data_IF_702711179909
#
_entry.id   IF_702711179909
#
_cell.length_a   1.000
_cell.length_b   1.000
_cell.length_c   1.000
_cell.angle_alpha   90.00
_cell.angle_beta   90.00
_cell.angle_gamma   90.00
#
_symmetry.space_group_name_H-M   'P 1'
#
loop_
_entity.id
_entity.type
_entity.pdbx_description
1 polymer ?
#
# COMPACT_ATOMS: atom_id res chain seq x y z
N UNK A 1 37.25 -8.72 7.78
CA UNK A 1 36.45 -9.40 8.33
C UNK A 1 36.03 -10.34 6.95
N UNK A 2 37.00 -11.28 6.48
CA UNK A 2 36.21 -11.59 5.10
C UNK A 2 34.61 -12.47 4.99
N UNK A 3 34.23 -12.04 3.94
CA UNK A 3 32.72 -12.35 3.86
C UNK A 3 32.76 -13.70 2.92
N UNK A 4 33.57 -14.22 2.66
CA UNK A 4 33.76 -15.51 1.85
C UNK A 4 33.19 -16.72 2.24
N UNK A 5 32.12 -16.90 3.09
CA UNK A 5 31.47 -17.67 3.68
C UNK A 5 30.33 -18.42 2.66
N UNK A 6 30.32 -18.21 1.20
CA UNK A 6 29.93 -18.59 0.17
C UNK A 6 31.14 -18.82 -0.93
N UNK A 7 32.52 -18.85 -0.60
CA UNK A 7 33.30 -18.97 -1.47
C UNK A 7 33.07 -20.35 -2.20
N UNK A 8 33.13 -21.31 -2.02
CA UNK A 8 33.17 -22.51 -2.53
C UNK A 8 31.87 -22.77 -3.36
N UNK A 9 30.55 -22.37 -2.78
CA UNK A 9 29.13 -22.41 -4.14
C UNK A 9 29.66 -21.19 -5.18
N UNK A 10 30.24 -20.08 -4.96
CA UNK A 10 30.80 -19.22 -6.47
C UNK A 10 31.93 -19.63 -6.83
N UNK A 11 32.81 -20.54 -6.39
CA UNK A 11 34.06 -21.20 -7.57
C UNK A 11 33.29 -21.96 -8.05
N UNK A 12 32.64 -23.09 -7.15
CA UNK A 12 31.64 -24.08 -8.07
C UNK A 12 30.64 -22.95 -9.48
N UNK A 13 30.34 -22.09 -9.54
CA UNK A 13 29.54 -21.63 -10.14
C UNK A 13 30.59 -20.63 -11.08
N UNK A 14 31.51 -20.64 -11.25
CA UNK A 14 32.77 -20.07 -12.08
C UNK A 14 33.45 -18.66 -11.48
N UNK A 15 33.53 -18.21 -10.15
CA UNK A 15 34.40 -17.41 -9.66
C UNK A 15 35.82 -17.50 -9.36
N UNK A 16 36.52 -16.92 -9.88
CA UNK A 16 37.91 -17.11 -9.91
C UNK A 16 38.54 -16.95 -8.47
N UNK A 17 37.78 -16.02 -7.56
CA UNK A 17 38.41 -16.15 -6.29
C UNK A 17 38.99 -14.90 -6.48
N UNK A 18 39.48 -14.28 -7.44
CA UNK A 18 40.53 -12.95 -7.97
C UNK A 18 39.07 -11.47 -7.88
N UNK A 19 38.22 -12.15 -8.24
CA UNK A 19 37.39 -10.78 -9.21
C UNK A 19 36.66 -10.27 -7.74
N UNK A 20 36.11 -8.96 -7.44
CA UNK A 20 35.41 -8.79 -6.69
C UNK A 20 34.29 -9.33 -6.69
N UNK A 21 33.65 -10.12 -5.25
CA UNK A 21 31.64 -10.07 -5.44
C UNK A 21 31.08 -9.17 -4.90
N UNK A 22 29.62 -8.96 -5.67
CA UNK A 22 28.66 -7.98 -5.02
C UNK A 22 27.74 -8.69 -4.76
N UNK A 23 26.90 -8.80 -3.76
CA UNK A 23 26.02 -9.75 -3.19
C UNK A 23 24.88 -8.64 -3.22
N UNK A 24 23.92 -8.69 -3.36
CA UNK A 24 22.69 -8.09 -3.01
C UNK A 24 21.46 -8.97 -2.17
N UNK A 25 21.33 -8.27 -1.14
CA UNK A 25 20.17 -9.06 -0.18
C UNK A 25 19.18 -8.32 -0.28
N UNK A 26 18.03 -8.31 -0.05
CA UNK A 26 16.45 -7.59 0.18
C UNK A 26 16.06 -8.78 1.23
N UNK A 27 15.43 -7.50 2.45
CA UNK A 27 14.55 -7.77 3.87
C UNK A 27 13.46 -7.61 4.00
N UNK A 28 12.55 -7.98 3.75
CA UNK A 28 10.72 -7.93 4.25
C UNK A 28 10.38 -7.80 5.04
N UNK A 29 10.01 -6.66 6.07
CA UNK A 29 9.53 -6.90 7.42
C UNK A 29 7.66 -7.61 6.95
N UNK A 30 7.34 -8.07 7.97
CA UNK A 30 6.03 -8.77 8.04
C UNK A 30 5.09 -7.83 7.25
N UNK A 31 4.79 -6.52 7.89
CA UNK A 31 3.78 -5.60 6.88
C UNK A 31 3.89 -5.46 5.57
N UNK A 32 5.26 -5.56 5.53
CA UNK A 32 5.54 -5.34 3.66
C UNK A 32 4.91 -6.40 3.35
N UNK A 33 5.41 -7.65 3.56
CA UNK A 33 4.40 -9.16 3.28
C UNK A 33 3.25 -9.30 3.22
N UNK A 34 2.46 -8.54 4.25
CA UNK A 34 1.01 -8.54 4.84
C UNK A 34 0.32 -7.75 3.45
N UNK A 35 0.82 -6.69 3.27
CA UNK A 35 0.77 -5.73 2.21
C UNK A 35 1.15 -6.47 0.32
N UNK A 36 1.59 -7.15 0.49
CA UNK A 36 1.71 -8.10 -0.75
C UNK A 36 1.13 -9.32 -0.93
N UNK A 37 0.10 -9.77 0.34
CA UNK A 37 -0.63 -10.97 -0.05
C UNK A 37 0.19 -12.01 0.50
N UNK A 38 1.07 -12.04 1.36
CA UNK A 38 1.89 -13.59 1.65
C UNK A 38 2.00 -13.33 3.46
N UNK A 39 0.87 -14.14 3.40
CA UNK A 39 0.66 -14.39 4.79
C UNK A 39 1.23 -15.55 5.08
N UNK A 40 1.73 -17.14 4.70
CA UNK A 40 2.15 -17.52 4.83
C UNK A 40 3.60 -18.04 4.25
N UNK A 41 4.06 -19.25 4.60
CA UNK A 41 5.50 -19.98 4.03
C UNK A 41 5.03 -20.59 2.91
N UNK A 42 4.32 -21.31 2.43
CA UNK A 42 4.47 -21.83 1.25
C UNK A 42 3.79 -20.42 -0.30
N UNK A 43 2.77 -19.46 0.11
CA UNK A 43 2.86 -18.61 -0.42
C UNK A 43 4.28 -17.41 -0.67
N UNK A 44 5.19 -17.33 0.18
CA UNK A 44 6.35 -16.65 0.45
C UNK A 44 6.95 -17.62 -1.01
N UNK A 45 7.12 -18.71 -0.72
CA UNK A 45 7.82 -19.71 -2.39
C UNK A 45 7.33 -18.88 -3.27
N UNK A 46 6.00 -19.28 -3.76
CA UNK A 46 5.50 -18.56 -4.73
C UNK A 46 5.89 -17.05 -5.37
N UNK A 47 6.40 -16.49 -4.61
CA UNK A 47 6.21 -15.23 -4.54
C UNK A 47 7.60 -14.55 -4.85
N UNK A 48 8.37 -15.22 -4.84
CA UNK A 48 9.77 -15.11 -4.59
C UNK A 48 10.33 -14.20 -5.57
N UNK A 49 9.69 -14.77 -7.15
CA UNK A 49 9.91 -14.23 -8.52
C UNK A 49 9.77 -13.12 -8.17
N UNK A 50 8.40 -12.68 -8.17
CA UNK A 50 7.80 -10.96 -7.70
C UNK A 50 7.82 -10.51 -6.39
N UNK A 51 8.32 -11.04 -5.59
CA UNK A 51 9.25 -10.20 -4.66
C UNK A 51 10.65 -9.26 -5.27
N UNK A 52 11.58 -10.31 -5.56
CA UNK A 52 12.77 -9.72 -5.83
C UNK A 52 12.61 -8.89 -7.45
N UNK A 53 11.33 -8.77 -8.10
CA UNK A 53 11.06 -8.09 -9.28
C UNK A 53 11.11 -6.73 -8.85
N UNK A 54 9.89 -7.01 -7.77
CA UNK A 54 9.36 -5.75 -7.26
C UNK A 54 10.89 -4.58 -6.77
N UNK A 55 11.67 -5.56 -5.80
CA UNK A 55 12.87 -5.10 -4.65
C UNK A 55 14.08 -3.89 -6.18
N UNK A 56 14.39 -4.89 -6.77
CA UNK A 56 15.22 -4.67 -7.83
C UNK A 56 14.71 -3.78 -9.07
N UNK A 57 13.22 -3.98 -9.68
CA UNK A 57 12.40 -2.52 -10.96
C UNK A 57 11.51 -1.86 -10.13
N UNK A 58 11.22 -1.68 -8.93
CA UNK A 58 10.10 -0.82 -8.17
C UNK A 58 10.87 0.23 -7.14
N UNK A 59 11.57 -1.22 -5.75
CA UNK A 59 11.62 -0.11 -5.01
C UNK A 59 12.87 0.31 -5.19
N UNK A 60 14.42 -0.15 -5.20
CA UNK A 60 15.78 -0.02 -5.72
C UNK A 60 15.96 0.30 -7.12
N UNK A 61 16.40 1.13 -7.95
CA UNK A 61 16.85 1.06 -8.65
C UNK A 61 18.22 2.18 -9.08
N UNK A 62 18.79 1.00 -9.90
CA UNK A 62 20.40 1.47 -9.83
C UNK A 62 20.18 2.60 -12.01
N UNK A 63 20.73 3.65 -12.11
CA UNK A 63 20.10 4.17 -12.59
C UNK A 63 21.14 5.20 -13.80
N UNK A 64 21.35 5.06 -14.88
CA UNK A 64 22.08 6.19 -15.79
C UNK A 64 21.52 7.37 -15.68
N UNK A 65 22.15 8.35 -15.28
CA UNK A 65 21.42 9.69 -15.43
C UNK A 65 21.69 10.65 -17.13
N UNK A 66 20.73 11.09 -17.17
CA UNK A 66 20.38 11.53 -18.39
C UNK A 66 20.11 12.90 -18.46
N UNK A 67 19.67 13.81 -19.49
CA UNK A 67 19.45 15.24 -19.47
C UNK A 67 18.08 15.23 -18.96
N UNK A 68 16.71 13.96 -18.90
CA UNK A 68 15.96 14.12 -18.46
C UNK A 68 15.68 14.40 -16.83
N UNK A 69 15.42 15.40 -16.66
CA UNK A 69 15.45 15.90 -14.88
C UNK A 69 14.41 14.68 -14.22
N UNK A 70 13.29 14.39 -14.83
CA UNK A 70 13.04 13.13 -14.37
C UNK A 70 13.33 11.93 -14.38
N UNK A 71 14.02 11.55 -13.05
CA UNK A 71 14.91 10.53 -12.57
C UNK A 71 13.99 9.36 -12.85
N UNK A 72 12.43 9.23 -13.24
CA UNK A 72 11.75 7.54 -13.32
C UNK A 72 12.40 7.02 -14.78
N UNK A 73 11.94 8.21 -15.37
CA UNK A 73 12.61 8.02 -16.91
C UNK A 73 13.82 7.34 -17.10
N UNK A 74 15.16 7.46 -15.87
CA UNK A 74 16.31 7.29 -16.32
C UNK A 74 16.55 5.52 -16.57
N UNK A 75 16.99 5.33 -17.53
CA UNK A 75 17.22 4.09 -17.89
C UNK A 75 18.23 3.00 -17.14
N UNK A 76 18.02 2.06 -16.85
CA UNK A 76 18.63 1.07 -15.84
C UNK A 76 19.96 0.55 -16.06
N UNK A 77 21.29 0.37 -15.71
CA UNK A 77 22.57 0.52 -15.90
C UNK A 77 22.60 -1.41 -16.37
N UNK A 78 23.75 -1.42 -17.12
CA UNK A 78 23.78 -2.83 -17.49
C UNK A 78 23.68 -4.11 -16.39
N UNK A 79 24.65 -3.90 -15.47
CA UNK A 79 25.00 -4.95 -14.28
C UNK A 79 23.78 -4.98 -13.02
N UNK A 80 22.85 -3.93 -13.46
CA UNK A 80 21.80 -3.88 -12.95
C UNK A 80 20.56 -4.64 -13.23
N UNK A 81 20.23 -5.01 -14.88
CA UNK A 81 19.49 -5.67 -15.25
C UNK A 81 20.03 -7.43 -14.96
N UNK A 82 21.02 -7.38 -14.98
CA UNK A 82 21.49 -8.99 -14.12
C UNK A 82 21.13 -9.09 -13.17
N UNK A 83 20.74 -8.34 -12.14
CA UNK A 83 20.55 -8.58 -10.91
C UNK A 83 18.72 -8.67 -11.18
N UNK A 84 18.26 -8.00 -11.76
CA UNK A 84 16.74 -7.20 -12.12
C UNK A 84 16.38 -9.03 -13.23
N UNK A 85 17.48 -9.95 -13.66
CA UNK A 85 17.25 -10.89 -14.34
C UNK A 85 17.29 -12.23 -13.57
N UNK A 86 17.86 -12.14 -12.48
CA UNK A 86 17.29 -13.15 -11.24
C UNK A 86 16.34 -13.66 -11.08
N UNK A 87 15.82 -15.66 -11.61
CA UNK A 87 14.68 -15.76 -10.96
C UNK A 87 15.14 -17.22 -10.22
N UNK A 88 14.10 -17.97 -9.50
CA UNK A 88 14.08 -18.91 -8.30
C UNK A 88 13.44 -19.94 -8.55
N UNK A 89 12.15 -19.91 -9.20
CA UNK A 89 11.40 -21.08 -9.58
C UNK A 89 10.52 -20.73 -10.93
N UNK A 90 9.93 -19.45 -11.17
CA UNK A 90 9.06 -19.15 -12.27
C UNK A 90 9.57 -17.54 -13.11
N UNK A 91 9.80 -18.03 -14.24
CA UNK A 91 10.63 -17.18 -15.07
C UNK A 91 9.60 -16.22 -15.60
N UNK A 92 8.37 -16.51 -15.52
CA UNK A 92 7.07 -15.49 -15.82
C UNK A 92 6.78 -14.51 -14.56
N UNK A 93 6.96 -14.88 -13.25
CA UNK A 93 6.15 -13.55 -12.29
C UNK A 93 5.80 -12.07 -12.96
N UNK A 94 5.01 -11.67 -12.82
CA UNK A 94 4.66 -10.76 -12.49
C UNK A 94 5.59 -9.69 -11.31
N UNK A 95 6.20 -8.64 -11.42
CA UNK A 95 6.73 -7.85 -10.01
C UNK A 95 5.32 -7.94 -9.42
N UNK A 96 5.95 -8.08 -7.89
CA UNK A 96 4.82 -8.21 -7.31
C UNK A 96 4.32 -6.74 -7.05
N UNK A 97 3.11 -6.43 -6.35
CA UNK A 97 2.60 -5.25 -6.30
C UNK A 97 1.82 -4.95 -5.04
N UNK A 98 2.51 -3.94 -4.61
CA UNK A 98 2.07 -3.53 -3.09
C UNK A 98 0.73 -2.61 -3.29
N UNK A 99 -0.32 -3.06 -2.89
CA UNK A 99 -1.04 -2.52 -2.75
C UNK A 99 -1.35 -2.23 -0.96
N UNK A 100 -1.68 -1.03 -0.52
CA UNK A 100 -1.50 -0.57 0.53
C UNK A 100 -3.28 -0.84 0.53
N UNK A 101 -3.10 -1.89 1.20
CA UNK A 101 -4.44 -2.00 1.70
C UNK A 101 -4.97 -1.42 3.04
N UNK A 102 -5.64 -0.10 3.06
CA UNK A 102 -5.85 0.29 4.02
C UNK A 102 -6.80 -0.18 4.52
N UNK A 103 -6.71 -0.64 5.83
CA UNK A 103 -7.14 -1.52 7.17
C UNK A 103 -7.99 -0.70 7.51
N UNK A 104 -9.35 -0.53 7.26
CA UNK A 104 -10.24 0.59 8.08
C UNK A 104 -10.59 0.38 9.30
N UNK A 105 -9.34 0.93 10.29
CA UNK A 105 -9.83 0.70 11.91
C UNK A 105 -10.41 1.62 12.55
N UNK A 106 -11.58 1.36 12.54
CA UNK A 106 -12.92 1.60 12.86
C UNK A 106 -12.33 2.27 14.57
N UNK A 107 -11.85 1.48 15.71
CA UNK A 107 -11.21 1.87 16.63
C UNK A 107 -10.29 3.11 16.65
N UNK A 108 -9.56 3.15 15.63
CA UNK A 108 -8.66 4.53 15.40
C UNK A 108 -9.02 6.01 15.21
N UNK A 109 -10.17 5.36 13.97
CA UNK A 109 -11.61 6.59 13.78
C UNK A 109 -11.88 6.98 14.87
N UNK A 110 -12.72 6.20 15.67
CA UNK A 110 -13.31 6.92 16.45
C UNK A 110 -12.28 7.20 17.81
N UNK A 111 -11.06 7.21 18.10
CA UNK A 111 -10.40 7.71 18.92
C UNK A 111 -10.18 9.06 18.38
N UNK A 112 -9.88 9.19 17.30
CA UNK A 112 -9.63 10.28 16.60
C UNK A 112 -11.03 11.11 16.68
N UNK A 113 -11.90 10.66 16.25
CA UNK A 113 -13.54 11.87 16.47
C UNK A 113 -13.28 12.30 17.46
N UNK A 114 -13.07 11.93 18.64
CA UNK A 114 -13.36 11.40 20.30
C UNK A 114 -12.08 12.83 21.06
N UNK A 115 -10.98 12.60 20.01
CA UNK A 115 -9.94 13.82 20.69
C UNK A 115 -10.21 14.99 19.77
N UNK A 116 -11.13 15.26 19.14
CA UNK A 116 -11.13 16.23 17.76
C UNK A 116 -12.49 16.99 18.65
N UNK A 117 -13.57 15.94 19.09
CA UNK A 117 -14.80 16.52 20.15
C UNK A 117 -14.02 17.31 21.59
N UNK A 118 -13.57 16.78 22.75
CA UNK A 118 -12.32 16.90 23.38
C UNK A 118 -11.84 17.97 23.09
N UNK A 119 -11.29 18.36 21.97
CA UNK A 119 -10.46 19.74 22.04
C UNK A 119 -11.78 20.92 21.70
N UNK A 120 -12.61 20.29 20.70
CA UNK A 120 -13.81 21.46 20.50
C UNK A 120 -14.52 21.86 21.86
N UNK A 121 -14.25 20.83 23.16
CA UNK A 121 -15.37 21.17 23.74
C UNK A 121 -14.04 21.99 25.46
N UNK A 122 -12.94 21.15 25.09
CA UNK A 122 -11.94 22.56 25.75
C UNK A 122 -11.75 23.81 25.14
N UNK A 123 -12.24 24.17 23.76
CA UNK A 123 -12.17 25.39 23.87
C UNK A 123 -13.37 26.48 23.62
N UNK A 124 -14.41 25.39 23.87
CA UNK A 124 -15.74 26.40 24.21
C UNK A 124 -16.33 26.74 25.87
N UNK A 125 -15.33 25.31 26.39
CA UNK A 125 -15.29 25.70 28.02
C UNK A 125 -14.92 26.55 28.21
N UNK A 126 -13.43 26.68 27.23
CA UNK A 126 -12.53 28.21 28.13
C UNK A 126 -13.03 29.37 27.31
N UNK A 127 -13.95 29.24 26.40
CA UNK A 127 -14.46 30.68 25.93
C UNK A 127 -15.93 31.09 26.69
N UNK A 128 -16.64 29.90 27.86
CA UNK A 128 -17.47 30.15 28.82
C UNK A 128 -17.25 30.29 30.24
N UNK A 129 -16.22 30.28 30.49
CA UNK A 129 -14.76 30.46 31.60
C UNK A 129 -15.24 29.09 32.62
N UNK A 130 -16.32 27.88 32.14
CA UNK A 130 -16.86 27.38 33.41
C UNK A 130 -16.52 25.80 32.47
N UNK A 131 -15.99 24.89 33.31
CA UNK A 131 -15.73 23.25 32.73
C UNK A 131 -16.58 22.71 32.82
N UNK A 132 -17.12 22.86 33.97
CA UNK A 132 -18.60 21.99 34.55
C UNK A 132 -19.54 22.04 34.03
N UNK A 133 -20.07 21.04 33.32
CA UNK A 133 -21.46 20.89 32.36
C UNK A 133 -21.41 20.63 31.18
N UNK A 134 -20.30 20.50 30.28
CA UNK A 134 -20.11 20.25 28.82
C UNK A 134 -20.23 18.64 29.16
N UNK A 135 -20.63 17.69 29.02
CA UNK A 135 -21.06 15.71 28.66
C UNK A 135 -20.58 16.06 27.05
N UNK A 136 -20.53 14.61 26.97
CA UNK A 136 -20.63 14.03 25.65
C UNK A 136 -21.66 14.46 25.15
N UNK A 137 -22.89 14.41 25.19
CA UNK A 137 -24.03 14.88 24.49
C UNK A 137 -24.04 16.09 24.07
N UNK A 138 -24.06 17.26 24.97
CA UNK A 138 -23.82 18.84 24.51
C UNK A 138 -22.81 18.90 23.88
N UNK A 139 -21.50 18.44 24.08
CA UNK A 139 -20.66 17.86 22.69
C UNK A 139 -21.19 17.78 21.58
N UNK A 140 -21.96 16.98 21.46
CA UNK A 140 -21.98 16.16 20.21
C UNK A 140 -23.78 17.09 19.23
N UNK A 141 -24.55 17.50 20.19
CA UNK A 141 -25.47 18.50 20.04
C UNK A 141 -25.16 19.61 19.30
N UNK A 142 -23.95 20.23 19.99
CA UNK A 142 -23.29 21.98 19.57
C UNK A 142 -22.28 21.41 17.86
N UNK A 143 -21.70 19.97 17.66
CA UNK A 143 -21.59 19.62 16.52
C UNK A 143 -22.01 19.79 15.39
N UNK A 144 -23.42 18.68 15.69
CA UNK A 144 -24.50 18.52 15.35
C UNK A 144 -25.31 19.68 14.61
N UNK A 145 -25.60 21.24 15.19
CA UNK A 145 -26.15 22.16 14.83
C UNK A 145 -25.12 23.05 13.89
N UNK A 146 -23.78 22.96 14.08
CA UNK A 146 -22.83 23.47 13.88
C UNK A 146 -22.93 22.36 12.32
N UNK A 147 -22.93 21.60 11.71
CA UNK A 147 -22.63 20.80 10.66
C UNK A 147 -24.13 20.81 9.48
N UNK A 148 -25.45 20.89 10.71
CA UNK A 148 -26.98 20.95 9.57
C UNK A 148 -26.48 22.67 9.07
N UNK A 149 -26.11 23.82 10.13
CA UNK A 149 -25.80 24.80 9.50
C UNK A 149 -24.48 24.86 8.95
N UNK A 150 -23.44 23.77 8.37
CA UNK A 150 -22.86 24.12 7.31
C UNK A 150 -23.71 22.98 5.68
N UNK A 151 -24.47 22.69 6.29
CA UNK A 151 -24.70 21.68 4.73
C UNK A 151 -26.23 22.09 4.12
N UNK A 152 -27.00 22.67 5.22
CA UNK A 152 -27.63 23.79 4.65
C UNK A 152 -27.17 25.07 3.78
N UNK A 153 -26.34 25.32 3.61
CA UNK A 153 -26.18 26.45 2.90
C UNK A 153 -25.13 26.71 1.97
N UNK A 154 -24.91 25.10 1.67
CA UNK A 154 -23.94 24.62 0.78
C UNK A 154 -24.30 23.57 -0.39
N UNK A 155 -24.22 24.09 -1.88
CA UNK A 155 -24.92 22.56 -2.66
C UNK A 155 -24.01 21.38 -2.75
N UNK A 156 -23.00 20.73 -1.56
CA UNK A 156 -22.77 20.11 -1.37
C UNK A 156 -23.16 19.12 -0.02
N UNK A 157 -24.64 17.99 -0.54
CA UNK A 157 -25.01 17.37 0.48
C UNK A 157 -24.12 16.52 1.43
N UNK A 158 -24.47 16.38 2.55
CA UNK A 158 -23.66 15.48 3.63
C UNK A 158 -23.48 14.13 2.28
N UNK A 159 -24.42 13.46 1.93
CA UNK A 159 -24.50 12.36 1.22
C UNK A 159 -23.58 12.21 0.19
N UNK A 160 -23.51 13.15 -0.75
CA UNK A 160 -22.34 13.40 -1.39
C UNK A 160 -20.93 13.17 -1.40
N UNK A 161 -21.08 14.09 -0.06
CA UNK A 161 -19.24 13.60 0.79
C UNK A 161 -19.54 12.23 1.19
N UNK A 162 -19.94 11.53 1.61
CA UNK A 162 -20.01 10.64 2.01
C UNK A 162 -20.09 9.34 0.60
N UNK A 163 -20.72 9.76 -0.18
CA UNK A 163 -20.74 8.73 -1.93
C UNK A 163 -18.86 9.13 -1.73
N UNK A 164 -18.26 10.10 -2.03
CA UNK A 164 -16.96 10.24 -2.68
C UNK A 164 -16.07 9.76 -1.92
N UNK A 165 -15.82 10.11 -0.31
CA UNK A 165 -15.25 9.23 0.60
C UNK A 165 -15.63 7.71 0.52
N UNK A 166 -16.48 7.02 0.32
CA UNK A 166 -16.65 5.73 0.08
C UNK A 166 -16.56 5.19 -1.20
N UNK A 167 -16.09 6.01 -2.46
CA UNK A 167 -15.51 5.47 -3.94
C UNK A 167 -13.92 5.77 -3.34
N UNK A 168 -13.67 6.51 -2.55
CA UNK A 168 -12.12 6.49 -2.45
C UNK A 168 -11.23 5.41 -1.23
N UNK A 169 -12.32 4.77 -0.68
CA UNK A 169 -12.25 4.31 0.67
C UNK A 169 -11.70 2.49 -0.09
N UNK A 170 -12.67 2.05 -1.09
CA UNK A 170 -12.28 1.24 -2.13
C UNK A 170 -13.03 -0.02 -2.80
N UNK A 171 -14.41 0.89 -2.22
CA UNK A 171 -15.94 -0.33 -3.13
C UNK A 171 -15.85 -0.21 -4.22
N UNK A 172 -15.14 0.90 -5.33
CA UNK A 172 -15.11 0.77 -6.55
C UNK A 172 -14.18 -0.45 -7.29
N UNK A 173 -13.14 -0.91 -6.70
CA UNK A 173 -12.49 -1.69 -6.73
C UNK A 173 -13.72 -3.45 -6.95
N UNK A 174 -14.43 -3.30 -5.85
CA UNK A 174 -15.35 -5.18 -5.96
C UNK A 174 -15.95 -4.71 -7.30
N UNK A 175 -16.87 -3.71 -7.09
CA UNK A 175 -17.87 -3.33 -8.86
C UNK A 175 -17.52 -3.68 -9.87
N UNK A 176 -15.80 -3.48 -10.14
CA UNK A 176 -15.24 -3.55 -11.47
C UNK A 176 -14.57 -5.21 -11.04
N UNK A 177 -14.46 -5.96 -10.16
CA UNK A 177 -14.30 -7.42 -9.90
C UNK A 177 -15.49 -8.08 -10.17
N UNK A 178 -16.39 -8.21 -9.43
CA UNK A 178 -18.02 -8.32 -9.70
C UNK A 178 -18.56 -8.21 -11.01
N UNK A 179 -18.56 -6.97 -11.81
CA UNK A 179 -18.72 -6.93 -13.03
C UNK A 179 -17.93 -7.75 -14.17
N UNK A 180 -16.49 -7.99 -13.81
CA UNK A 180 -15.71 -8.68 -14.32
C UNK A 180 -16.15 -10.24 -14.46
N UNK A 181 -16.31 -10.20 -13.15
CA UNK A 181 -16.47 -12.17 -13.21
C UNK A 181 -17.90 -12.44 -13.64
N UNK A 182 -19.24 -11.22 -13.61
CA UNK A 182 -20.30 -11.57 -14.48
C UNK A 182 -20.26 -11.18 -15.56
N UNK A 183 -19.13 -10.77 -16.53
CA UNK A 183 -18.50 -11.13 -18.16
C UNK A 183 -18.32 -12.38 -18.13
N UNK A 184 -17.47 -12.67 -17.12
CA UNK A 184 -17.08 -14.41 -17.62
C UNK A 184 -17.68 -15.06 -17.45
N UNK A 185 -18.93 -15.03 -16.37
CA UNK A 185 -19.60 -16.52 -15.99
C UNK A 185 -20.64 -16.20 -17.44
N UNK A 186 -21.13 -15.33 -17.98
CA UNK A 186 -21.79 -14.83 -18.99
C UNK A 186 -21.22 -15.90 -20.36
N UNK A 187 -20.35 -15.90 -20.70
CA UNK A 187 -19.55 -16.10 -21.64
C UNK A 187 -18.99 -17.59 -21.89
N UNK A 188 -19.53 -18.45 -20.45
CA UNK A 188 -19.43 -19.62 -20.17
C UNK A 188 -20.93 -20.34 -20.79
N UNK A 189 -21.75 -19.78 -20.16
CA UNK A 189 -23.17 -19.93 -20.32
C UNK A 189 -23.67 -19.89 -22.12
N UNK A 190 -23.01 -19.50 -22.70
CA UNK A 190 -22.89 -19.12 -23.91
C UNK A 190 -22.79 -19.88 -25.41
N UNK A 191 -21.53 -21.30 -24.53
CA UNK A 191 -20.95 -22.21 -25.23
C UNK A 191 -21.78 -23.99 -25.60
N UNK A 192 -22.54 -23.71 -24.13
CA UNK A 192 -23.12 -25.02 -24.08
C UNK A 192 -24.58 -25.49 -24.59
N UNK A 193 -24.67 -24.31 -25.83
CA UNK A 193 -26.53 -24.92 -26.91
C UNK A 193 -25.83 -24.90 -28.41
#
# INVERSE_FOLDING_TARGET
HDKVWFGDVWEANGWDRRQPVIRVEMRYEREVLHEMGVETMAQLWEMLDSLWQYSTRKWLRHTIPTHDKNRSRWPTTAWWKTVQGVTFEKADACPGQRDKVRQFHEQRMISTILGYVESWVAWKAHEQGVIEGFDLYDALVGIFDQADHHYSHDATTFLKQVEDKRRKIGYAKDKEAAAKQRRLGALDDGQAS
#
